data_IF_137687377961
#
_entry.id   IF_137687377961
#
_cell.length_a   1.000
_cell.length_b   1.000
_cell.length_c   1.000
_cell.angle_alpha   90.00
_cell.angle_beta   90.00
_cell.angle_gamma   90.00
#
_symmetry.space_group_name_H-M   'P 1'
#
loop_
_entity.id
_entity.type
_entity.pdbx_description
1 polymer ?
#
# COMPACT_ATOMS: atom_id res chain seq x y z
N UNK A 1 -11.10 6.99 -21.47
CA UNK A 1 -11.50 6.16 -20.40
C UNK A 1 -10.51 6.69 -18.97
N UNK A 2 -10.87 7.23 -18.75
CA UNK A 2 -9.98 7.50 -17.14
C UNK A 2 -9.80 7.13 -16.11
N UNK A 3 -8.75 6.94 -16.37
CA UNK A 3 -7.96 6.49 -15.03
C UNK A 3 -7.87 7.54 -13.79
N UNK A 4 -8.88 7.07 -12.84
CA UNK A 4 -9.07 7.46 -11.77
C UNK A 4 -7.55 8.50 -11.10
N UNK A 5 -7.08 9.47 -10.82
CA UNK A 5 -5.72 9.38 -10.03
C UNK A 5 -6.18 9.04 -8.48
N UNK A 6 -4.71 8.08 -8.38
CA UNK A 6 -4.53 7.17 -7.11
C UNK A 6 -4.32 8.01 -6.00
N UNK A 7 -4.72 9.60 -5.91
CA UNK A 7 -4.46 10.23 -4.88
C UNK A 7 -5.67 11.25 -4.75
N UNK A 8 -6.41 10.27 -4.10
CA UNK A 8 -7.43 11.28 -2.98
C UNK A 8 -6.64 11.38 -1.74
N UNK A 9 -6.63 12.45 -0.66
CA UNK A 9 -6.23 12.57 0.17
C UNK A 9 -6.11 11.43 1.23
N UNK A 10 -4.93 10.85 1.46
CA UNK A 10 -4.76 9.87 2.60
C UNK A 10 -5.80 10.82 4.03
N UNK A 11 -7.11 11.03 4.28
CA UNK A 11 -7.56 10.77 5.62
C UNK A 11 -7.14 9.38 5.90
N UNK A 12 -7.12 9.31 7.00
CA UNK A 12 -6.95 8.37 8.07
C UNK A 12 -8.25 7.76 7.91
N UNK A 13 -8.74 6.88 6.87
CA UNK A 13 -9.59 5.86 6.96
C UNK A 13 -8.87 4.74 7.71
N UNK A 14 -10.21 4.24 8.18
CA UNK A 14 -9.76 3.26 8.63
C UNK A 14 -9.04 2.07 8.24
N UNK A 15 -8.21 1.40 8.65
CA UNK A 15 -7.38 -0.08 7.86
C UNK A 15 -8.61 -1.17 7.89
N UNK A 16 -8.88 -1.34 6.53
CA UNK A 16 -9.79 -2.20 6.34
C UNK A 16 -9.14 -3.59 6.84
N UNK A 17 -10.16 -4.17 7.60
CA UNK A 17 -9.85 -5.10 8.79
C UNK A 17 -9.72 -6.84 7.41
N UNK A 18 -8.55 -7.52 7.22
CA UNK A 18 -8.35 -8.32 6.17
C UNK A 18 -8.39 -9.74 7.31
N UNK A 19 -8.97 -10.58 7.38
CA UNK A 19 -8.95 -12.03 7.77
C UNK A 19 -7.67 -13.17 7.21
N UNK A 20 -7.37 -14.04 8.08
CA UNK A 20 -6.27 -15.49 7.23
C UNK A 20 -7.05 -15.50 5.84
N UNK A 21 -8.34 -16.22 5.82
CA UNK A 21 -8.81 -16.25 4.40
C UNK A 21 -8.31 -15.39 3.54
N UNK A 22 -8.85 -13.92 3.51
CA UNK A 22 -8.26 -13.16 3.14
C UNK A 22 -6.74 -12.53 2.46
N UNK A 23 -5.95 -13.01 3.41
CA UNK A 23 -4.49 -13.08 3.27
C UNK A 23 -3.97 -14.06 2.22
N UNK A 24 -4.46 -15.34 2.43
CA UNK A 24 -4.36 -16.62 1.44
C UNK A 24 -4.94 -16.34 0.27
N UNK A 25 -5.91 -15.60 -0.47
CA UNK A 25 -6.59 -15.23 -1.12
C UNK A 25 -5.53 -14.17 -1.92
N UNK A 26 -5.18 -13.42 -1.13
CA UNK A 26 -4.32 -12.43 -1.84
C UNK A 26 -2.88 -12.91 -2.35
N UNK A 27 -2.49 -14.13 -1.56
CA UNK A 27 -1.02 -14.81 -1.64
C UNK A 27 -1.52 -15.29 -3.03
N UNK A 28 -2.22 -16.08 -3.14
CA UNK A 28 -2.58 -16.92 -4.43
C UNK A 28 -2.86 -16.04 -5.55
N UNK A 29 -3.58 -15.24 -5.57
CA UNK A 29 -3.60 -14.71 -6.99
C UNK A 29 -2.41 -14.17 -7.10
N UNK A 30 -1.67 -13.30 -6.44
CA UNK A 30 -0.60 -12.51 -6.29
C UNK A 30 0.54 -13.50 -6.89
N UNK A 31 0.91 -15.18 -6.73
CA UNK A 31 1.49 -16.06 -7.06
C UNK A 31 1.17 -16.48 -8.49
N UNK A 32 0.03 -16.56 -8.64
CA UNK A 32 -0.52 -17.06 -10.06
C UNK A 32 -1.70 -16.28 -10.24
N UNK A 33 -1.70 -15.19 -10.91
CA UNK A 33 -2.50 -13.72 -11.09
C UNK A 33 -3.38 -14.61 -12.43
N UNK A 34 -3.16 -15.91 -12.73
CA UNK A 34 -3.81 -16.52 -13.89
C UNK A 34 -5.41 -17.89 -12.98
N UNK A 35 -4.78 -17.63 -12.29
CA UNK A 35 -6.00 -19.12 -11.66
C UNK A 35 -7.28 -18.57 -11.33
N UNK A 36 -8.49 -19.12 -11.73
CA UNK A 36 -9.33 -18.89 -11.68
C UNK A 36 -10.31 -19.32 -10.13
N UNK A 37 -10.83 -18.34 -10.32
CA UNK A 37 -12.41 -18.47 -8.99
C UNK A 37 -12.21 -19.93 -8.15
N UNK A 38 -13.07 -20.73 -9.39
CA UNK A 38 -12.97 -22.01 -9.36
C UNK A 38 -11.92 -23.19 -8.94
N UNK A 39 -10.82 -22.89 -8.89
CA UNK A 39 -9.40 -23.49 -8.28
C UNK A 39 -9.06 -23.01 -7.51
N UNK A 40 -9.47 -21.32 -7.54
CA UNK A 40 -9.08 -20.88 -6.07
C UNK A 40 -9.88 -21.50 -4.70
N UNK A 41 -11.16 -21.64 -5.02
CA UNK A 41 -12.05 -22.03 -4.17
C UNK A 41 -11.54 -23.82 -3.38
N UNK A 42 -11.24 -24.81 -4.55
CA UNK A 42 -10.96 -26.00 -4.15
C UNK A 42 -9.60 -25.99 -3.65
N UNK A 43 -8.35 -25.00 -3.84
CA UNK A 43 -7.11 -24.80 -3.23
C UNK A 43 -7.44 -24.42 -1.56
N UNK A 44 -8.29 -23.21 -1.41
CA UNK A 44 -8.19 -23.03 -0.45
C UNK A 44 -9.40 -23.57 0.60
N UNK A 45 -10.13 -24.47 0.09
CA UNK A 45 -11.35 -25.26 0.47
C UNK A 45 -12.42 -24.67 1.36
N UNK A 46 -13.15 -23.83 0.32
CA UNK A 46 -13.66 -22.91 0.61
C UNK A 46 -15.19 -22.78 -0.72
N UNK A 47 -16.28 -22.14 -0.38
CA UNK A 47 -17.10 -21.99 -1.69
C UNK A 47 -16.94 -21.25 -2.81
N UNK A 48 -17.33 -21.31 -4.11
CA UNK A 48 -16.73 -20.58 -5.21
C UNK A 48 -17.23 -19.04 -4.65
N UNK A 49 -18.36 -19.30 -4.46
CA UNK A 49 -19.24 -17.96 -3.63
C UNK A 49 -18.64 -17.08 -2.66
N UNK A 50 -17.71 -17.92 -2.22
CA UNK A 50 -17.44 -17.14 -1.03
C UNK A 50 -16.03 -15.98 -1.29
N UNK A 51 -15.17 -17.07 -2.43
CA UNK A 51 -13.75 -16.49 -3.20
C UNK A 51 -14.26 -15.49 -3.97
N UNK A 52 -15.31 -15.94 -4.85
CA UNK A 52 -15.90 -14.12 -5.35
C UNK A 52 -16.70 -13.31 -4.60
N UNK A 53 -17.01 -13.15 -3.34
CA UNK A 53 -17.42 -12.75 -2.52
C UNK A 53 -16.01 -11.41 -2.16
N UNK A 54 -15.61 -12.37 -1.47
CA UNK A 54 -14.23 -12.18 -0.90
C UNK A 54 -13.25 -10.97 -1.82
N UNK A 55 -13.17 -11.42 -3.10
CA UNK A 55 -12.16 -10.43 -3.62
C UNK A 55 -13.02 -9.17 -4.33
N UNK A 56 -14.29 -9.14 -4.85
CA UNK A 56 -15.04 -8.19 -4.92
C UNK A 56 -14.81 -6.98 -3.72
N UNK A 57 -15.26 -7.62 -2.79
CA UNK A 57 -15.04 -7.01 -1.20
C UNK A 57 -13.72 -6.36 -0.82
N UNK A 58 -12.63 -7.00 -1.33
CA UNK A 58 -11.27 -6.45 -1.21
C UNK A 58 -10.80 -5.47 -1.98
N UNK A 59 -11.57 -5.61 -3.69
CA UNK A 59 -11.44 -4.46 -4.44
C UNK A 59 -12.25 -3.41 -4.50
N UNK A 60 -13.28 -3.67 -3.71
CA UNK A 60 -14.07 -2.03 -3.48
C UNK A 60 -13.59 -1.56 -2.55
N UNK A 61 -13.27 -2.10 -1.26
CA UNK A 61 -12.50 -1.81 -0.45
C UNK A 61 -11.01 -0.87 -0.45
N UNK A 62 -10.51 -1.18 -1.46
CA UNK A 62 -9.03 -0.72 -2.10
C UNK A 62 -8.21 -1.49 -1.61
N UNK A 63 -8.24 -2.31 -1.20
CA UNK A 63 -7.26 -3.58 -0.66
C UNK A 63 -6.51 -4.22 -2.02
N UNK A 64 -7.46 -4.51 -3.00
CA UNK A 64 -6.53 -5.01 -4.31
C UNK A 64 -7.22 -3.49 -5.20
N UNK A 65 -6.00 -3.32 -5.89
CA UNK A 65 -5.98 -1.72 -6.20
C UNK A 65 -6.13 -1.80 -7.70
N UNK A 66 -6.08 -2.80 -8.00
CA UNK A 66 -5.93 -2.99 -9.75
C UNK A 66 -5.25 -5.28 -10.13
N UNK A 67 -5.77 -5.30 -11.33
CA UNK A 67 -5.02 -6.42 -12.03
C UNK A 67 -4.83 -6.15 -13.08
N UNK A 68 -3.96 -5.32 -13.38
CA UNK A 68 -3.23 -5.11 -14.93
C UNK A 68 -1.84 -5.97 -14.41
N UNK A 69 -0.97 -6.37 -15.41
CA UNK A 69 -0.10 -6.67 -15.66
C UNK A 69 1.17 -5.64 -14.77
N UNK A 70 2.40 -6.49 -14.40
CA UNK A 70 3.17 -5.96 -13.96
C UNK A 70 3.99 -5.77 -15.34
N UNK A 71 4.51 -4.07 -15.43
CA UNK A 71 5.31 -3.90 -16.20
C UNK A 71 6.62 -3.54 -15.97
N UNK A 72 7.87 -4.43 -16.37
CA UNK A 72 9.58 -4.17 -16.23
C UNK A 72 9.67 -2.69 -16.93
N UNK A 73 10.37 -1.64 -16.52
CA UNK A 73 10.55 -0.95 -17.60
C UNK A 73 12.16 -0.99 -18.57
N UNK A 74 12.69 -1.52 -17.77
CA UNK A 74 14.20 -2.44 -18.00
C UNK A 74 13.91 -3.26 -18.89
N UNK A 75 12.96 -4.07 -19.37
CA UNK A 75 12.38 -4.93 -20.26
C UNK A 75 11.75 -3.97 -21.02
N UNK A 76 11.39 -3.20 -21.25
CA UNK A 76 11.31 -1.79 -22.44
C UNK A 76 12.65 -0.88 -22.66
N UNK A 77 13.28 -1.42 -22.21
CA UNK A 77 14.69 -0.13 -22.96
C UNK A 77 14.95 0.94 -21.22
N UNK A 78 14.56 0.87 -20.64
CA UNK A 78 14.44 2.18 -19.91
C UNK A 78 15.71 1.51 -18.31
N UNK A 79 16.63 0.70 -18.86
CA UNK A 79 17.88 0.33 -17.48
C UNK A 79 18.02 1.23 -16.14
N UNK A 80 18.07 2.39 -17.09
CA UNK A 80 18.50 3.28 -16.00
C UNK A 80 17.10 4.13 -15.10
N UNK A 81 17.37 4.01 -13.84
CA UNK A 81 16.20 4.28 -12.64
C UNK A 81 16.90 4.90 -11.78
N UNK A 82 16.62 6.58 -11.58
CA UNK A 82 16.70 7.29 -10.76
C UNK A 82 15.76 8.00 -9.53
N UNK A 83 16.24 8.73 -8.54
CA UNK A 83 15.52 9.24 -7.63
C UNK A 83 15.48 11.22 -8.03
N UNK A 84 14.76 11.78 -8.53
CA UNK A 84 14.64 13.49 -8.64
C UNK A 84 13.95 14.39 -7.40
N UNK A 85 14.35 15.01 -6.82
CA UNK A 85 14.16 15.57 -5.54
C UNK A 85 13.92 16.99 -6.37
N UNK A 86 12.65 17.20 -6.23
CA UNK A 86 12.32 18.93 -6.64
C UNK A 86 11.93 19.86 -5.73
N UNK A 87 12.57 20.61 -5.63
CA UNK A 87 12.11 22.19 -5.22
C UNK A 87 11.07 22.75 -5.87
N UNK A 88 10.22 23.14 -5.11
CA UNK A 88 8.85 24.09 -6.08
C UNK A 88 8.74 25.52 -5.37
N UNK A 89 8.20 26.22 -6.82
CA UNK A 89 7.86 27.85 -5.53
C UNK A 89 6.83 27.68 -5.21
N UNK A 90 6.66 28.15 -4.13
CA UNK A 90 6.00 28.44 -3.26
C UNK A 90 4.52 29.25 -3.39
N UNK A 91 4.77 29.69 -4.42
CA UNK A 91 3.14 30.02 -5.66
C UNK A 91 2.95 29.00 -6.64
N UNK A 92 1.79 28.17 -5.84
CA UNK A 92 1.02 27.80 -7.24
C UNK A 92 0.73 26.24 -6.89
N UNK A 93 1.27 25.82 -5.62
CA UNK A 93 1.00 24.73 -4.64
C UNK A 93 1.51 23.44 -5.52
N UNK A 94 1.95 21.76 -5.18
CA UNK A 94 2.24 21.17 -5.67
C UNK A 94 1.03 20.54 -6.69
N UNK A 95 -0.11 20.65 -6.92
CA UNK A 95 -1.15 19.89 -8.12
C UNK A 95 -0.85 20.49 -9.83
N UNK A 96 -0.35 21.93 -10.01
CA UNK A 96 -0.38 22.25 -11.11
C UNK A 96 1.43 21.33 -11.92
N UNK A 97 2.69 21.16 -10.88
CA UNK A 97 3.45 20.64 -11.18
C UNK A 97 3.20 18.81 -11.34
N UNK A 98 2.83 18.40 -10.34
CA UNK A 98 2.25 17.26 -10.65
C UNK A 98 1.56 16.55 -11.83
N UNK A 99 0.68 17.27 -12.46
CA UNK A 99 0.10 17.18 -13.91
C UNK A 99 0.56 17.43 -15.60
N UNK A 100 2.04 18.50 -14.77
CA UNK A 100 3.14 18.24 -15.80
C UNK A 100 3.75 17.44 -16.06
N UNK A 101 4.55 17.10 -14.66
CA UNK A 101 4.89 15.36 -14.62
C UNK A 101 4.38 14.56 -14.69
N UNK A 102 2.78 14.46 -15.00
CA UNK A 102 2.64 12.95 -15.36
C UNK A 102 2.10 13.04 -17.00
N UNK A 103 2.89 14.05 -17.42
CA UNK A 103 2.52 14.44 -19.28
C UNK A 103 4.35 13.60 -19.46
N UNK A 104 4.90 14.04 -18.45
CA UNK A 104 6.36 12.59 -19.28
C UNK A 104 6.60 11.57 -18.66
N UNK A 105 6.57 10.34 -19.30
CA UNK A 105 6.75 9.10 -20.01
C UNK A 105 7.47 8.43 -18.66
N UNK A 106 8.31 9.39 -18.54
CA UNK A 106 9.70 8.74 -18.15
C UNK A 106 9.88 8.77 -16.39
N UNK A 107 8.91 9.67 -15.96
CA UNK A 107 8.20 9.99 -14.42
C UNK A 107 7.26 8.83 -14.19
N UNK A 108 7.50 7.77 -13.63
CA UNK A 108 6.80 6.65 -13.32
C UNK A 108 6.27 6.96 -11.83
N UNK A 109 6.52 7.56 -10.90
CA UNK A 109 6.07 7.97 -9.65
C UNK A 109 6.27 9.26 -9.02
N UNK A 110 6.00 10.21 -8.95
CA UNK A 110 5.74 11.52 -7.62
C UNK A 110 5.17 11.50 -6.48
N UNK A 111 5.54 11.66 -5.42
CA UNK A 111 5.19 12.14 -4.17
C UNK A 111 5.59 13.52 -3.71
N UNK A 112 4.48 13.84 -3.02
CA UNK A 112 4.94 15.68 -1.96
C UNK A 112 5.70 14.93 -0.93
N UNK A 113 6.32 14.94 -0.67
CA UNK A 113 7.61 14.85 0.82
C UNK A 113 8.07 15.77 1.93
N UNK A 114 8.26 15.54 3.02
CA UNK A 114 8.29 16.48 4.09
C UNK A 114 10.15 16.67 3.77
N UNK A 115 10.36 17.31 4.01
CA UNK A 115 12.26 17.21 4.51
C UNK A 115 12.95 18.39 3.31
N UNK A 116 14.16 18.24 2.39
CA UNK A 116 14.80 18.98 2.15
C UNK A 116 14.59 19.41 0.37
N UNK A 117 13.32 18.79 -0.01
CA UNK A 117 12.37 19.31 -0.68
C UNK A 117 10.94 18.81 -1.04
N UNK A 118 10.25 19.00 -2.18
CA UNK A 118 8.44 19.31 -1.84
C UNK A 118 8.39 17.82 -2.72
N UNK A 119 8.99 17.67 -3.74
CA UNK A 119 8.35 16.52 -4.67
C UNK A 119 9.59 15.42 -4.63
N UNK A 120 9.40 14.57 -4.78
CA UNK A 120 10.35 12.86 -4.93
C UNK A 120 9.55 12.86 -6.27
N UNK A 121 10.67 12.25 -7.35
CA UNK A 121 9.86 11.39 -8.34
C UNK A 121 10.99 10.13 -8.61
N UNK A 122 10.54 8.91 -9.29
CA UNK A 122 10.80 8.13 -9.28
C UNK A 122 10.90 8.20 -10.80
N UNK A 123 12.22 8.20 -11.74
CA UNK A 123 12.70 8.49 -13.08
C UNK A 123 13.18 7.67 -13.40
N UNK A 124 12.65 6.87 -15.00
CA UNK A 124 13.71 5.91 -16.33
C UNK A 124 14.64 6.81 -17.07
N UNK A 125 15.27 5.92 -17.83
CA UNK A 125 15.94 6.59 -18.78
C UNK A 125 16.17 5.31 -19.44
N UNK A 126 16.50 5.56 -20.44
CA UNK A 126 17.48 4.07 -22.11
C UNK A 126 18.77 4.14 -21.24
N UNK A 127 19.55 5.01 -21.00
CA UNK A 127 20.95 5.78 -20.56
C UNK A 127 21.18 6.72 -19.86
N UNK A 128 22.29 7.28 -19.25
CA UNK A 128 22.85 8.13 -18.18
C UNK A 128 22.63 9.45 -19.31
N UNK A 129 22.44 9.81 -20.45
CA UNK A 129 22.59 10.53 -21.73
C UNK A 129 21.25 10.80 -21.53
N UNK A 130 20.16 9.98 -21.81
CA UNK A 130 19.40 10.37 -21.81
C UNK A 130 18.68 10.82 -20.28
N UNK A 131 19.09 10.12 -19.17
CA UNK A 131 18.36 10.28 -17.74
C UNK A 131 18.93 12.52 -17.95
N UNK A 132 20.00 12.72 -18.35
CA UNK A 132 19.76 14.18 -18.86
C UNK A 132 19.12 14.86 -19.16
N UNK A 133 18.77 14.35 -20.51
CA UNK A 133 17.18 15.09 -20.99
C UNK A 133 16.24 15.13 -20.33
N UNK A 134 15.88 13.76 -19.59
CA UNK A 134 14.74 13.33 -18.88
C UNK A 134 14.92 15.02 -17.64
N UNK A 135 15.66 14.93 -16.90
CA UNK A 135 15.94 15.94 -15.87
C UNK A 135 15.38 17.51 -16.73
N UNK A 136 16.35 17.58 -17.47
CA UNK A 136 16.05 18.76 -18.19
C UNK A 136 14.58 19.21 -18.97
N UNK A 137 13.96 18.17 -18.92
CA UNK A 137 12.70 18.36 -19.25
C UNK A 137 11.86 18.57 -17.87
N UNK A 138 12.26 17.60 -17.25
CA UNK A 138 11.56 18.53 -15.51
C UNK A 138 11.90 19.46 -14.76
N UNK A 139 12.80 19.99 -15.03
CA UNK A 139 13.41 21.39 -14.84
C UNK A 139 12.47 22.31 -15.93
N UNK A 140 12.49 22.20 -16.82
CA UNK A 140 11.91 23.10 -17.84
C UNK A 140 10.42 23.06 -17.13
N UNK A 141 9.87 22.39 -15.88
CA UNK A 141 8.69 22.18 -15.80
C UNK A 141 8.34 23.62 -15.03
N UNK A 142 7.19 24.57 -15.37
CA UNK A 142 7.02 25.86 -14.87
C UNK A 142 6.55 25.27 -13.42
N UNK A 143 7.02 26.33 -12.38
CA UNK A 143 7.43 25.77 -11.44
C UNK A 143 8.04 25.00 -10.07
N UNK A 144 8.80 23.99 -11.06
CA UNK A 144 10.46 23.70 -10.41
C UNK A 144 11.37 24.84 -10.53
N UNK A 145 11.72 24.99 -9.30
CA UNK A 145 13.36 25.88 -8.99
C UNK A 145 14.56 25.14 -9.36
N UNK A 146 14.14 23.93 -8.49
CA UNK A 146 15.46 23.40 -8.51
C UNK A 146 15.37 21.53 -8.27
N UNK A 147 16.09 21.11 -9.09
CA UNK A 147 16.47 19.21 -8.60
C UNK A 147 17.12 18.67 -8.43
N UNK A 148 17.50 17.48 -7.28
CA UNK A 148 18.54 17.26 -7.37
C UNK A 148 18.53 15.24 -7.47
N UNK A 149 19.41 14.50 -8.30
CA UNK A 149 19.13 13.38 -8.34
C UNK A 149 20.30 12.63 -8.18
N UNK A 150 19.71 10.96 -7.44
CA UNK A 150 20.65 10.06 -7.20
C UNK A 150 20.35 8.85 -8.25
N UNK A 151 21.13 8.60 -9.08
CA UNK A 151 20.91 7.06 -9.80
C UNK A 151 20.91 6.11 -9.02
N UNK A 152 20.15 5.02 -8.95
CA UNK A 152 19.89 3.63 -8.67
C UNK A 152 21.10 3.12 -9.09
N UNK A 153 21.82 2.21 -8.07
CA UNK A 153 22.59 1.34 -8.88
C UNK A 153 22.25 -0.18 -9.04
N UNK A 154 21.23 -0.46 -8.14
CA UNK A 154 20.70 -1.75 -7.76
C UNK A 154 19.55 -1.35 -6.77
N UNK A 155 18.19 -2.18 -7.26
CA UNK A 155 17.45 -2.59 -6.36
C UNK A 155 17.85 -3.42 -5.36
N UNK A 156 18.50 -3.21 -4.16
CA UNK A 156 18.53 -4.58 -3.13
C UNK A 156 16.66 -5.28 -2.63
N UNK A 157 15.63 -4.41 -2.44
CA UNK A 157 14.52 -4.64 -2.16
C UNK A 157 13.48 -3.95 -3.21
N UNK A 158 12.72 -4.92 -4.16
CA UNK A 158 11.38 -4.43 -5.32
C UNK A 158 10.54 -4.21 -4.19
N UNK A 159 9.68 -3.47 -4.34
CA UNK A 159 8.36 -3.23 -4.32
C UNK A 159 7.58 -4.40 -4.73
N UNK A 160 6.83 -4.43 -3.03
CA UNK A 160 5.91 -5.70 -2.71
C UNK A 160 5.53 -5.04 -1.17
N UNK A 161 3.88 -5.44 -1.79
CA UNK A 161 2.80 -5.73 -0.58
C UNK A 161 3.23 -6.33 0.51
N UNK A 162 2.17 -7.62 -0.36
CA UNK A 162 2.80 -8.87 0.14
C UNK A 162 3.24 -9.20 1.79
N UNK A 163 4.23 -9.17 2.30
CA UNK A 163 4.31 -8.87 3.61
C UNK A 163 3.91 -7.80 4.53
N UNK A 164 3.06 -7.20 4.02
CA UNK A 164 1.92 -6.55 4.67
C UNK A 164 0.87 -7.42 4.61
N UNK A 165 0.41 -7.59 3.96
CA UNK A 165 -1.07 -8.44 3.86
C UNK A 165 -0.93 -9.65 5.14
N UNK A 166 0.10 -10.36 5.04
CA UNK A 166 0.21 -11.38 5.74
C UNK A 166 0.50 -10.32 7.34
N UNK A 167 0.96 -9.61 7.66
CA UNK A 167 1.15 -9.18 8.87
C UNK A 167 -0.05 -8.20 9.42
N UNK A 168 -1.19 -7.94 8.02
CA UNK A 168 -2.75 -7.73 8.52
C UNK A 168 -3.48 -8.78 9.08
N UNK A 169 -3.19 -9.44 8.67
CA UNK A 169 -4.11 -10.89 8.66
C UNK A 169 -3.80 -11.67 10.17
N UNK A 170 -2.70 -11.43 10.57
CA UNK A 170 -2.01 -11.83 11.70
C UNK A 170 -2.48 -11.29 12.68
N UNK A 171 -2.36 -9.88 12.71
CA UNK A 171 -2.79 -8.73 13.94
C UNK A 171 -4.56 -9.11 13.75
N UNK A 172 -5.39 -9.40 12.84
CA UNK A 172 -6.52 -9.72 12.74
C UNK A 172 -7.16 -10.93 13.87
N UNK A 173 -6.21 -11.47 13.68
CA UNK A 173 -6.53 -13.17 14.65
C UNK A 173 -6.17 -12.74 15.81
N UNK A 174 -5.42 -12.12 15.76
CA UNK A 174 -4.41 -11.86 17.51
C UNK A 174 -5.82 -11.45 18.30
N UNK A 175 -6.28 -10.28 17.99
CA UNK A 175 -6.93 -9.63 18.42
C UNK A 175 -8.65 -10.78 18.50
N UNK A 176 -9.04 -11.63 18.46
CA UNK A 176 -9.72 -12.61 18.45
C UNK A 176 -9.57 -13.44 19.78
N UNK A 177 -8.20 -13.52 19.31
CA UNK A 177 -7.69 -14.69 20.59
C UNK A 177 -7.51 -14.47 21.89
N UNK A 178 -7.94 -13.07 22.60
CA UNK A 178 -7.74 -12.25 23.51
C UNK A 178 -8.87 -12.29 24.22
N UNK A 179 -10.12 -12.07 23.86
CA UNK A 179 -11.59 -11.75 24.38
C UNK A 179 -12.30 -12.73 25.51
N UNK A 180 -11.73 -14.10 25.30
CA UNK A 180 -11.86 -14.83 26.01
C UNK A 180 -11.93 -15.30 27.71
N UNK A 181 -11.49 -14.66 28.22
CA UNK A 181 -10.97 -15.04 29.67
C UNK A 181 -10.97 -13.51 31.12
N UNK A 182 -12.53 -12.98 30.67
CA UNK A 182 -13.36 -12.07 31.97
C UNK A 182 -14.77 -12.76 31.61
N UNK A 183 -15.00 -13.76 32.55
CA UNK A 183 -16.57 -13.89 32.60
C UNK A 183 -16.62 -15.57 33.53
N UNK A 184 -16.52 -15.21 35.11
CA UNK A 184 -16.82 -16.09 35.74
C UNK A 184 -15.84 -16.38 37.04
N UNK A 185 -16.39 -15.73 38.23
CA UNK A 185 -16.41 -15.99 39.53
C UNK A 185 -17.38 -15.13 40.15
N UNK A 186 -18.41 -15.56 39.43
CA UNK A 186 -19.59 -15.09 41.28
C UNK A 186 -20.34 -16.34 41.82
N UNK A 187 -19.85 -16.37 43.02
CA UNK A 187 -20.70 -17.80 43.68
C UNK A 187 -20.20 -17.71 45.18
N UNK A 188 -20.60 -16.99 45.71
CA UNK A 188 -22.08 -17.36 46.89
C UNK A 188 -21.05 -17.85 48.13
N UNK A 189 -21.54 -17.42 49.14
CA UNK A 189 -22.07 -18.20 50.15
C UNK A 189 -21.30 -17.50 51.60
N UNK A 190 -22.12 -16.75 52.76
CA UNK A 190 -23.34 -17.15 53.49
C UNK A 190 -22.99 -17.58 54.85
N UNK A 191 -21.76 -16.87 55.75
CA UNK A 191 -22.71 -16.99 56.78
C UNK A 191 -22.31 -16.31 58.13
N UNK A 192 -23.19 -15.52 58.70
CA UNK A 192 -22.88 -15.11 60.16
C UNK A 192 -23.18 -16.43 61.15
N UNK A 193 -22.79 -16.37 62.59
CA UNK A 193 -23.33 -15.68 63.27
C UNK A 193 -22.18 -15.56 64.25
N UNK A 194 -22.19 -14.16 64.96
CA UNK A 194 -23.25 -14.05 65.87
C UNK A 194 -22.70 -14.36 67.66
N UNK A 195 -21.44 -13.44 68.04
CA UNK A 195 -21.28 -13.59 69.86
C UNK A 195 -20.77 -12.57 70.44
N UNK A 196 -21.44 -11.75 71.27
CA UNK A 196 -21.88 -10.88 72.09
C UNK A 196 -20.24 -11.45 73.39
N UNK A 197 -20.42 -9.80 74.42
CA UNK A 197 -19.13 -9.90 74.52
C UNK A 197 -19.75 -9.94 76.31
N UNK A 198 -18.42 -9.86 77.62
CA UNK A 198 -18.54 -9.02 78.07
C UNK A 198 -17.02 -9.01 78.82
N UNK A 199 -16.50 -8.03 79.51
CA UNK A 199 -15.48 -7.50 80.10
C UNK A 199 -15.43 -5.94 79.81
#
# INVERSE_FOLDING_TARGET
MSRRSVHGDHDTGGAVPIDDLDGRLIELFTAEPRVGVLEASRRLGVARGTVQARLDRLARDGVIAGHGPEIDPAALGYGVTAFVTLQLRQEGGHDPVARRLAQVPEVIEAHTITGPGDMLCRVVARSNTDLQRVIDVIVAVAGVERASSVISLATQVPYRTLPLVRAAADRAGGDHAGGDHAGGDRGADGKKPGGRPPG
#
